data_IF_351540700623
#
_entry.id   IF_351540700623
#
_cell.length_a   1.000
_cell.length_b   1.000
_cell.length_c   1.000
_cell.angle_alpha   90.00
_cell.angle_beta   90.00
_cell.angle_gamma   90.00
#
_symmetry.space_group_name_H-M   'P 1'
#
loop_
_entity.id
_entity.type
_entity.pdbx_description
1 polymer ?
#
# COMPACT_ATOMS: atom_id res chain seq x y z
N UNK A 1 2.10 -4.30 16.43
CA UNK A 1 2.40 -5.48 15.80
C UNK A 1 3.28 -5.42 14.73
N UNK A 2 4.64 -5.88 14.64
CA UNK A 2 4.89 -6.15 12.73
C UNK A 2 4.71 -7.23 12.66
N UNK A 3 4.09 -8.20 11.77
CA UNK A 3 3.65 -9.95 11.35
C UNK A 3 4.60 -9.77 9.91
N UNK A 4 4.99 -10.76 9.83
CA UNK A 4 5.46 -10.99 8.00
C UNK A 4 4.83 -12.39 8.53
N UNK A 5 3.85 -12.59 6.97
CA UNK A 5 3.19 -14.20 6.66
C UNK A 5 4.16 -14.58 5.50
N UNK A 6 4.84 -15.54 5.87
CA UNK A 6 5.95 -16.31 4.46
C UNK A 6 5.96 -17.71 4.81
N UNK A 7 5.74 -18.36 3.55
CA UNK A 7 5.58 -19.98 3.04
C UNK A 7 7.03 -20.11 3.53
N UNK A 8 7.85 -19.47 2.99
CA UNK A 8 9.35 -19.45 3.56
C UNK A 8 10.15 -19.46 4.57
N UNK A 9 10.76 -20.56 4.53
CA UNK A 9 11.48 -20.76 6.19
C UNK A 9 12.32 -19.56 6.57
N UNK A 10 13.51 -19.60 5.36
CA UNK A 10 14.61 -18.45 5.33
C UNK A 10 14.26 -17.16 5.23
N UNK A 11 13.28 -16.74 4.69
CA UNK A 11 12.36 -15.14 4.77
C UNK A 11 12.26 -14.91 6.05
N UNK A 12 10.96 -15.92 6.69
CA UNK A 12 10.89 -16.51 7.99
C UNK A 12 11.82 -16.21 9.14
N UNK A 13 13.25 -16.45 8.94
CA UNK A 13 14.20 -16.05 9.68
C UNK A 13 15.27 -14.63 9.98
N UNK A 14 14.83 -14.28 8.60
CA UNK A 14 15.46 -13.21 7.97
C UNK A 14 14.41 -12.11 8.81
N UNK A 15 13.26 -12.16 8.48
CA UNK A 15 12.67 -11.38 9.10
C UNK A 15 12.46 -11.22 10.96
N UNK A 16 12.67 -12.70 11.48
CA UNK A 16 12.90 -12.35 12.93
C UNK A 16 14.18 -12.25 13.55
N UNK A 17 14.78 -11.79 12.47
CA UNK A 17 16.38 -10.66 12.80
C UNK A 17 16.02 -9.61 12.93
N UNK A 18 14.94 -9.14 12.30
CA UNK A 18 14.87 -7.87 12.09
C UNK A 18 13.58 -7.06 13.28
N UNK A 19 13.56 -8.20 14.02
CA UNK A 19 11.98 -7.96 14.88
C UNK A 19 10.95 -7.93 14.73
N UNK A 20 10.46 -8.95 13.38
CA UNK A 20 9.31 -9.10 13.15
C UNK A 20 8.40 -10.17 13.95
N UNK A 21 7.13 -10.40 14.14
CA UNK A 21 6.48 -11.47 14.27
C UNK A 21 6.51 -12.47 12.96
N UNK A 22 6.82 -13.83 13.11
CA UNK A 22 6.40 -14.78 12.41
C UNK A 22 5.63 -16.10 13.05
N UNK A 23 4.53 -15.90 13.09
CA UNK A 23 3.65 -16.80 14.36
C UNK A 23 3.73 -18.06 14.01
N UNK A 24 3.35 -18.04 12.34
CA UNK A 24 2.86 -19.06 11.75
C UNK A 24 4.57 -19.27 10.45
N UNK A 25 3.87 -20.68 9.68
CA UNK A 25 4.21 -20.12 8.22
C UNK A 25 2.65 -20.14 7.54
N UNK A 26 2.96 -19.43 6.67
CA UNK A 26 1.95 -19.58 5.69
C UNK A 26 1.52 -20.61 5.02
N UNK A 27 -0.07 -21.44 5.01
CA UNK A 27 -0.35 -22.54 4.73
C UNK A 27 -0.14 -22.53 2.74
N UNK A 28 0.45 -23.19 2.50
CA UNK A 28 1.14 -23.73 0.96
C UNK A 28 -0.07 -22.95 0.01
N UNK A 29 -1.31 -23.00 0.39
CA UNK A 29 -2.21 -22.54 -0.94
C UNK A 29 -2.61 -21.14 -1.06
N UNK A 30 -2.44 -20.81 0.20
CA UNK A 30 -1.99 -19.18 -0.04
C UNK A 30 -0.85 -18.18 -0.18
N UNK A 31 -0.16 -19.17 -0.93
CA UNK A 31 0.93 -18.77 -1.38
C UNK A 31 1.33 -19.25 -2.71
N UNK A 32 0.32 -19.20 -3.27
CA UNK A 32 0.53 -20.06 -4.81
C UNK A 32 0.33 -18.48 -5.72
N UNK A 33 1.06 -18.31 -6.51
CA UNK A 33 1.14 -17.01 -7.96
C UNK A 33 -0.27 -16.80 -8.20
N UNK A 34 -1.72 -17.33 -8.22
CA UNK A 34 -3.00 -17.12 -8.29
C UNK A 34 -3.44 -16.20 -6.68
N UNK A 35 -2.83 -16.40 -5.97
CA UNK A 35 -3.38 -15.78 -4.91
C UNK A 35 -3.52 -14.27 -4.47
N UNK A 36 -4.57 -13.94 -4.57
CA UNK A 36 -5.23 -12.79 -3.57
C UNK A 36 -4.17 -12.34 -2.48
N UNK A 37 -4.05 -10.70 -1.94
CA UNK A 37 -3.64 -10.51 -0.90
C UNK A 37 -4.43 -10.95 0.31
N UNK A 38 -5.74 -10.52 0.34
CA UNK A 38 -6.67 -10.63 0.96
C UNK A 38 -6.65 -11.91 1.83
N UNK A 39 -6.87 -13.30 1.26
CA UNK A 39 -7.09 -14.25 1.54
C UNK A 39 -5.95 -14.52 2.63
N UNK A 40 -4.28 -13.77 2.72
CA UNK A 40 -3.41 -13.85 3.48
C UNK A 40 -3.39 -13.26 4.58
N UNK A 41 -4.26 -11.83 4.46
CA UNK A 41 -4.59 -10.91 5.79
C UNK A 41 -5.93 -11.91 6.62
N UNK A 42 -6.37 -12.42 5.98
CA UNK A 42 -7.54 -12.60 6.64
C UNK A 42 -6.84 -13.81 7.73
N UNK A 43 -6.51 -14.96 7.17
CA UNK A 43 -5.20 -15.95 7.86
C UNK A 43 -4.70 -15.07 9.09
N UNK A 44 -3.78 -14.37 8.81
CA UNK A 44 -3.41 -13.58 9.69
C UNK A 44 -4.03 -12.83 11.19
N UNK A 45 -5.22 -12.51 10.80
CA UNK A 45 -6.34 -11.53 11.32
C UNK A 45 -6.81 -12.97 12.38
N UNK A 46 -7.63 -13.85 11.99
CA UNK A 46 -8.00 -15.07 12.25
C UNK A 46 -7.22 -15.48 13.35
N UNK A 47 -5.61 -15.67 12.97
CA UNK A 47 -4.75 -16.39 13.59
C UNK A 47 -4.34 -15.65 15.08
N UNK A 48 -4.67 -14.55 14.96
CA UNK A 48 -4.69 -13.74 16.19
C UNK A 48 -5.54 -13.44 17.01
N UNK A 49 -6.81 -13.53 16.50
CA UNK A 49 -8.15 -13.53 17.09
C UNK A 49 -8.67 -14.56 17.98
N UNK A 50 -8.22 -15.86 17.31
CA UNK A 50 -8.13 -17.27 17.78
C UNK A 50 -6.92 -17.23 19.06
N UNK A 51 -6.19 -16.83 18.89
CA UNK A 51 -5.08 -16.49 20.21
C UNK A 51 -5.43 -15.20 21.23
N UNK A 52 -6.26 -14.77 20.94
CA UNK A 52 -7.06 -14.00 21.79
C UNK A 52 -6.89 -12.39 21.98
N UNK A 53 -6.29 -12.29 20.54
CA UNK A 53 -6.09 -10.94 20.42
C UNK A 53 -6.81 -10.19 18.48
N UNK A 54 -7.49 -9.37 19.31
CA UNK A 54 -8.37 -9.09 17.74
C UNK A 54 -8.31 -7.80 17.54
N UNK A 55 -7.01 -7.48 16.28
CA UNK A 55 -6.97 -6.63 15.73
C UNK A 55 -7.89 -5.42 15.50
N UNK A 56 -8.08 -4.51 15.65
CA UNK A 56 -8.43 -3.04 15.30
C UNK A 56 -8.71 -2.47 13.65
N UNK A 57 -7.71 -2.62 13.38
CA UNK A 57 -7.22 -2.59 12.24
C UNK A 57 -5.50 -3.12 11.56
N UNK A 58 -5.60 -3.61 10.47
CA UNK A 58 -4.26 -3.99 9.72
C UNK A 58 -3.80 -2.72 8.95
N UNK A 59 -2.13 -2.48 8.58
CA UNK A 59 -1.70 -1.89 7.81
C UNK A 59 -1.03 -3.00 7.08
N UNK A 60 -1.50 -2.96 6.01
CA UNK A 60 -0.78 -4.11 4.64
C UNK A 60 0.57 -2.89 4.28
N UNK A 61 1.63 -3.63 4.38
CA UNK A 61 2.47 -3.39 3.69
C UNK A 61 3.53 -4.11 2.81
N UNK A 62 3.57 -3.48 1.36
CA UNK A 62 3.95 -4.77 0.20
C UNK A 62 5.96 -4.37 0.66
N UNK A 63 6.46 -5.97 -0.01
CA UNK A 63 7.50 -6.13 0.19
C UNK A 63 8.35 -5.48 -1.05
N UNK A 64 7.53 -5.31 -2.17
CA UNK A 64 7.61 -4.85 -3.40
C UNK A 64 7.86 -3.34 -3.23
N UNK A 65 7.33 -2.16 -2.21
CA UNK A 65 7.90 -1.01 -2.24
C UNK A 65 8.47 -0.91 -1.44
N UNK A 66 9.86 -0.97 -1.30
CA UNK A 66 10.63 -0.98 0.05
C UNK A 66 11.01 0.72 0.42
N UNK A 67 11.09 1.53 -0.18
CA UNK A 67 11.46 2.99 0.31
C UNK A 67 10.52 3.52 0.99
N UNK A 68 10.92 3.93 1.92
CA UNK A 68 10.03 4.61 3.16
C UNK A 68 11.03 5.30 3.95
N UNK A 69 9.93 7.01 3.83
CA UNK A 69 10.88 8.29 4.41
C UNK A 69 10.84 7.73 6.33
N UNK A 70 11.30 8.01 7.14
CA UNK A 70 11.58 8.04 8.55
C UNK A 70 10.53 8.87 8.93
N UNK A 71 9.08 8.25 9.65
CA UNK A 71 8.38 9.15 10.17
C UNK A 71 6.69 8.48 9.20
N UNK A 72 7.00 8.50 7.98
CA UNK A 72 5.76 8.25 7.07
C UNK A 72 4.59 7.09 7.81
N UNK A 73 5.35 6.08 8.20
CA UNK A 73 3.81 5.02 8.88
C UNK A 73 2.96 5.85 10.36
N UNK A 74 4.51 6.46 11.50
CA UNK A 74 3.47 7.02 12.11
C UNK A 74 2.91 8.32 11.91
N UNK A 75 3.10 8.84 11.01
CA UNK A 75 1.89 9.59 10.36
C UNK A 75 0.64 9.25 9.55
N UNK A 76 0.82 8.48 8.97
CA UNK A 76 -0.10 7.66 8.38
C UNK A 76 -1.37 7.05 9.55
N UNK A 77 -0.38 6.40 10.45
CA UNK A 77 -1.39 5.49 11.27
C UNK A 77 -2.39 6.78 12.60
N UNK A 78 -1.57 7.92 12.37
CA UNK A 78 -2.02 9.38 13.16
C UNK A 78 -3.49 9.98 12.43
N UNK A 79 -2.99 10.05 10.68
CA UNK A 79 -4.06 10.03 10.13
C UNK A 79 -5.15 9.77 9.95
N UNK A 80 -5.11 8.36 9.80
CA UNK A 80 -5.76 6.86 9.98
C UNK A 80 -6.93 7.22 11.24
N UNK A 81 -6.23 7.08 12.33
CA UNK A 81 -6.85 6.85 14.16
C UNK A 81 -7.77 8.52 13.86
N UNK A 82 -7.15 9.60 13.25
CA UNK A 82 -7.84 11.06 13.40
C UNK A 82 -9.30 11.01 12.63
N UNK A 83 -8.99 10.22 11.39
CA UNK A 83 -10.15 10.47 10.33
C UNK A 83 -11.77 9.87 10.52
N UNK A 84 -11.08 8.79 11.19
CA UNK A 84 -12.82 8.05 11.72
C UNK A 84 -12.95 7.14 10.11
N UNK A 85 -11.96 6.61 9.33
CA UNK A 85 -12.10 6.11 7.99
C UNK A 85 -12.29 4.99 8.07
N UNK A 86 -12.78 4.08 7.60
CA UNK A 86 -13.07 2.24 6.85
C UNK A 86 -11.68 2.08 6.63
N UNK A 87 -11.17 2.60 5.33
CA UNK A 87 -9.71 2.64 4.96
C UNK A 87 -9.05 3.77 4.66
N UNK A 88 -7.34 3.68 4.17
CA UNK A 88 -6.51 4.82 3.93
C UNK A 88 -5.78 4.23 2.86
N UNK A 89 -5.18 4.89 1.86
CA UNK A 89 -4.31 4.25 1.00
C UNK A 89 -3.22 4.92 0.45
N UNK A 90 -2.16 4.41 0.48
CA UNK A 90 -1.05 5.35 0.06
C UNK A 90 -0.93 5.71 -1.33
N UNK A 91 -0.84 6.65 -1.56
CA UNK A 91 -0.67 7.42 -2.94
C UNK A 91 0.16 8.27 -3.46
N UNK A 92 0.37 8.29 -4.61
CA UNK A 92 2.27 9.79 -4.95
C UNK A 92 0.72 10.60 -5.77
N UNK A 93 0.69 11.86 -6.09
CA UNK A 93 0.61 12.49 -6.57
C UNK A 93 1.13 12.87 -7.71
N UNK A 94 0.18 12.84 -8.96
CA UNK A 94 0.72 12.59 -10.42
C UNK A 94 0.20 13.74 -11.15
N UNK A 95 0.61 14.08 -12.47
CA UNK A 95 -0.14 15.02 -13.35
C UNK A 95 -1.17 14.72 -13.95
N UNK A 96 -1.51 15.52 -14.40
CA UNK A 96 -3.51 15.11 -14.52
C UNK A 96 -3.71 14.78 -15.76
N UNK A 97 -2.22 14.48 -16.69
CA UNK A 97 -1.97 14.05 -17.91
C UNK A 97 -2.09 12.57 -18.77
N UNK A 98 -3.51 12.25 -18.04
CA UNK A 98 -3.71 10.64 -18.50
C UNK A 98 -4.62 10.16 -19.17
N UNK A 99 -4.29 9.37 -20.11
CA UNK A 99 -5.54 9.03 -21.12
C UNK A 99 -5.94 7.70 -20.69
N UNK A 100 -7.08 7.65 -21.36
CA UNK A 100 -8.03 6.17 -21.25
C UNK A 100 -8.17 6.02 -22.75
N UNK A 101 -8.07 4.52 -23.14
CA UNK A 101 -8.01 4.32 -24.57
C UNK A 101 -9.39 3.40 -24.17
N UNK A 102 -9.80 3.59 -24.83
CA UNK A 102 -11.41 3.02 -24.54
C UNK A 102 -11.89 1.98 -26.00
N UNK A 103 -13.05 0.88 -25.58
CA UNK A 103 -12.94 -0.55 -26.14
C UNK A 103 -13.73 -0.24 -27.79
N UNK A 104 -13.99 1.08 -27.91
CA UNK A 104 -14.21 1.39 -29.25
C UNK A 104 -13.22 2.34 -30.35
N UNK A 105 -11.84 2.11 -29.47
CA UNK A 105 -10.66 2.65 -30.32
C UNK A 105 -10.39 4.43 -30.08
N UNK A 106 -11.22 4.88 -29.13
CA UNK A 106 -11.37 6.43 -29.00
C UNK A 106 -10.85 6.51 -27.88
N UNK A 107 -9.42 7.43 -27.63
CA UNK A 107 -9.20 7.82 -26.45
C UNK A 107 -9.82 9.18 -25.89
N UNK A 108 -9.96 8.93 -24.78
CA UNK A 108 -10.21 10.52 -23.74
C UNK A 108 -9.04 11.01 -23.08
N UNK A 109 -8.82 11.85 -22.73
CA UNK A 109 -8.00 12.61 -21.81
C UNK A 109 -9.08 12.99 -20.87
N UNK A 110 -7.98 12.66 -19.35
CA UNK A 110 -8.67 13.01 -17.93
C UNK A 110 -8.25 14.72 -18.23
N UNK A 111 -7.97 15.39 -18.74
CA UNK A 111 -7.42 16.85 -18.54
C UNK A 111 -8.21 17.71 -19.96
N UNK A 112 -8.51 19.03 -19.87
CA UNK A 112 -9.23 19.71 -20.79
C UNK A 112 -8.00 20.41 -21.59
N UNK A 113 -7.91 19.68 -23.23
CA UNK A 113 -6.92 19.42 -24.19
C UNK A 113 -7.02 20.87 -24.42
N UNK A 114 -7.89 21.63 -24.98
CA UNK A 114 -8.12 22.77 -25.37
C UNK A 114 -7.05 23.67 -24.59
N UNK A 115 -7.87 23.56 -23.38
CA UNK A 115 -6.98 24.71 -22.18
C UNK A 115 -6.24 23.43 -21.07
N UNK A 116 -5.05 22.90 -21.88
CA UNK A 116 -4.19 22.19 -20.66
C UNK A 116 -3.58 22.67 -19.57
N UNK A 117 -3.69 22.18 -18.69
CA UNK A 117 -3.08 22.86 -17.41
C UNK A 117 -1.58 23.02 -17.11
N UNK A 118 -0.61 24.06 -16.93
CA UNK A 118 0.18 24.24 -16.23
C UNK A 118 0.93 23.52 -15.09
N UNK A 119 1.97 22.88 -15.18
CA UNK A 119 2.48 21.71 -13.67
C UNK A 119 2.39 22.91 -12.40
N UNK A 120 2.48 24.31 -12.53
CA UNK A 120 2.61 24.93 -11.50
C UNK A 120 1.64 25.29 -11.17
N UNK A 121 0.17 25.46 -12.29
CA UNK A 121 -0.93 25.61 -11.55
C UNK A 121 -2.16 24.43 -11.34
N UNK A 122 -1.58 23.16 -11.11
CA UNK A 122 -1.91 21.88 -10.55
C UNK A 122 -2.06 22.22 -8.81
N UNK A 123 -3.38 21.90 -8.93
CA UNK A 123 -4.00 22.07 -6.82
C UNK A 123 -4.37 20.65 -6.57
N UNK A 124 -4.37 20.13 -5.61
CA UNK A 124 -5.26 19.25 -4.75
C UNK A 124 -6.25 18.87 -5.70
N UNK A 125 -6.88 19.45 -5.97
CA UNK A 125 -8.56 19.04 -6.83
C UNK A 125 -7.87 18.38 -8.58
N UNK A 126 -6.90 19.15 -8.80
CA UNK A 126 -6.60 18.51 -10.43
C UNK A 126 -5.38 17.99 -10.05
N UNK A 127 -4.71 17.40 -9.38
CA UNK A 127 -4.09 16.15 -9.60
C UNK A 127 -4.56 15.06 -9.53
N UNK A 128 -3.96 13.80 -9.95
CA UNK A 128 -4.71 12.53 -9.93
C UNK A 128 -3.53 12.14 -9.13
N UNK A 129 -3.92 10.72 -8.40
CA UNK A 129 -3.19 10.62 -7.23
C UNK A 129 -3.33 8.92 -7.76
N UNK A 130 -1.91 8.10 -8.01
CA UNK A 130 -1.69 6.98 -8.14
C UNK A 130 -1.17 6.23 -6.95
N UNK A 131 -1.96 4.76 -6.71
CA UNK A 131 -1.77 4.21 -6.12
C UNK A 131 -0.45 3.16 -6.30
N UNK A 132 0.12 2.49 -5.66
CA UNK A 132 1.62 2.06 -5.49
C UNK A 132 1.90 0.99 -4.84
N UNK A 133 0.74 0.70 -3.88
CA UNK A 133 1.00 -0.71 -3.21
C UNK A 133 1.63 -0.65 -2.15
N UNK A 134 2.40 0.82 -1.52
CA UNK A 134 2.97 1.08 -0.68
C UNK A 134 2.49 0.59 0.94
N UNK A 135 1.46 1.25 0.76
CA UNK A 135 0.85 1.09 2.03
C UNK A 135 -1.00 1.18 1.97
N UNK A 136 -1.87 -0.25 2.49
CA UNK A 136 -3.09 0.10 2.80
C UNK A 136 -3.30 0.68 4.86
N UNK A 137 -4.19 1.28 5.17
CA UNK A 137 -5.13 0.52 6.34
C UNK A 137 -6.00 0.78 6.15
N UNK A 138 -6.51 -0.83 6.76
CA UNK A 138 -7.73 -1.20 6.91
C UNK A 138 -8.71 -1.85 7.97
N UNK A 139 -9.54 -1.18 8.35
CA UNK A 139 -10.39 -1.98 9.25
C UNK A 139 -10.52 -3.29 9.37
N UNK A 140 -10.34 -4.13 10.32
CA UNK A 140 -10.58 -5.59 10.68
C UNK A 140 -11.77 -6.13 9.71
N UNK A 141 -12.77 -5.65 9.96
CA UNK A 141 -14.31 -5.85 9.41
C UNK A 141 -14.28 -5.57 7.68
N UNK A 142 -13.46 -4.76 7.00
CA UNK A 142 -13.70 -4.52 5.77
C UNK A 142 -13.13 -6.07 5.49
N UNK A 143 -11.48 -6.55 6.03
CA UNK A 143 -11.42 -7.84 5.57
C UNK A 143 -12.72 -8.80 6.09
N UNK A 144 -13.11 -9.06 6.65
CA UNK A 144 -14.22 -10.19 7.40
C UNK A 144 -15.07 -10.33 6.86
N UNK A 145 -15.79 -9.14 6.75
CA UNK A 145 -17.24 -9.34 6.03
C UNK A 145 -17.17 -8.69 4.58
N UNK A 146 -15.75 -8.43 3.91
CA UNK A 146 -16.25 -7.72 2.60
C UNK A 146 -15.00 -8.52 1.35
N UNK A 147 -13.86 -8.86 2.18
CA UNK A 147 -13.27 -9.69 1.61
C UNK A 147 -12.06 -8.41 0.30
N UNK A 148 -12.01 -7.35 1.33
CA UNK A 148 -11.50 -6.35 0.55
C UNK A 148 -10.39 -5.37 0.93
N UNK A 149 -9.07 -4.75 0.73
CA UNK A 149 -8.46 -4.14 1.40
C UNK A 149 -8.39 -2.73 1.58
N UNK A 150 -9.90 -2.48 0.71
CA UNK A 150 -10.54 -1.05 0.54
C UNK A 150 -12.17 -1.08 0.79
N UNK A 151 -12.37 -0.17 1.91
CA UNK A 151 -13.93 -0.16 1.78
C UNK A 151 -14.99 0.78 0.70
N UNK A 152 -15.13 0.06 -0.60
CA UNK A 152 -15.54 0.45 -1.75
C UNK A 152 -17.00 -0.13 -1.66
N UNK A 153 -16.99 -0.64 -0.83
CA UNK A 153 -18.65 -1.00 -0.42
C UNK A 153 -19.75 0.01 -0.45
N UNK A 154 -21.17 0.11 -0.31
CA UNK A 154 -21.72 0.94 -0.29
C UNK A 154 -22.24 1.72 1.47
N UNK A 155 -21.56 2.98 1.64
CA UNK A 155 -21.16 3.62 2.99
C UNK A 155 -19.96 3.27 3.50
N UNK A 156 -19.17 2.27 3.02
CA UNK A 156 -17.50 2.18 3.34
C UNK A 156 -17.02 3.31 3.06
N UNK A 157 -15.89 3.77 3.56
CA UNK A 157 -14.93 5.34 3.66
C UNK A 157 -14.15 4.67 3.66
N UNK A 158 -13.45 6.05 2.19
CA UNK A 158 -11.89 5.58 1.87
C UNK A 158 -11.09 7.08 2.48
N UNK A 159 -9.54 7.06 2.91
CA UNK A 159 -9.50 8.65 2.79
C UNK A 159 -7.84 7.75 2.03
N UNK A 160 -6.81 9.13 1.51
CA UNK A 160 -5.66 9.04 0.66
C UNK A 160 -4.47 9.50 1.49
N UNK A 161 -3.67 8.51 1.99
CA UNK A 161 -2.40 9.24 2.39
C UNK A 161 -1.13 9.76 1.27
N UNK A 162 -1.00 10.81 1.63
CA UNK A 162 0.12 11.15 0.37
C UNK A 162 1.11 11.10 0.92
N UNK A 163 1.91 9.69 -0.17
CA UNK A 163 3.48 9.58 0.30
C UNK A 163 4.17 10.51 -0.44
N UNK A 164 5.57 10.56 -0.05
CA UNK A 164 6.82 11.53 -0.85
C UNK A 164 7.09 10.58 -2.19
N UNK A 165 7.33 11.58 -3.13
CA UNK A 165 7.55 10.94 -4.30
C UNK A 165 8.83 9.62 -4.59
N UNK A 166 9.77 9.80 -3.45
CA UNK A 166 10.60 9.01 -3.23
C UNK A 166 10.11 7.73 -2.93
N UNK A 167 9.39 7.71 -2.48
CA UNK A 167 8.19 6.67 -1.71
C UNK A 167 7.79 5.91 -2.62
N UNK A 168 7.60 6.44 -4.03
CA UNK A 168 7.03 5.70 -4.67
C UNK A 168 7.26 4.47 -5.58
N UNK A 169 8.93 4.26 -5.69
CA UNK A 169 9.37 3.03 -5.98
C UNK A 169 8.70 1.67 -5.57
N UNK A 170 7.89 1.03 -6.52
CA UNK A 170 7.59 -0.35 -6.38
C UNK A 170 8.51 -1.31 -7.51
N UNK A 171 8.87 -2.38 -7.50
CA UNK A 171 9.80 -3.07 -7.51
C UNK A 171 8.92 -4.03 -8.50
N UNK A 172 8.71 -3.67 -10.03
CA UNK A 172 7.92 -4.29 -10.61
C UNK A 172 9.22 -5.48 -11.61
N UNK A 173 9.86 -4.71 -11.97
CA UNK A 173 10.92 -4.95 -12.91
C UNK A 173 12.54 -4.70 -12.46
N UNK A 174 13.53 -6.09 -13.21
CA UNK A 174 14.81 -5.46 -12.78
C UNK A 174 15.56 -3.96 -12.26
N UNK A 175 15.01 -3.13 -13.22
CA UNK A 175 15.60 -1.61 -13.22
C UNK A 175 14.95 -1.26 -11.63
N UNK A 176 13.58 -1.66 -11.48
CA UNK A 176 13.38 -0.86 -10.59
C UNK A 176 13.81 -0.88 -8.37
N UNK A 177 14.61 -2.16 -8.87
CA UNK A 177 15.49 -2.70 -7.79
C UNK A 177 16.57 -1.95 -7.67
N UNK A 178 17.16 -1.48 -8.68
CA UNK A 178 18.27 -0.58 -8.60
C UNK A 178 17.83 0.69 -8.21
N UNK A 179 16.68 1.32 -8.97
CA UNK A 179 16.47 2.39 -8.21
C UNK A 179 15.90 2.34 -6.95
N UNK A 180 15.31 1.33 -6.15
CA UNK A 180 15.05 1.58 -5.28
C UNK A 180 16.49 1.41 -4.09
N UNK A 181 17.52 0.30 -4.40
CA UNK A 181 18.60 0.49 -3.56
C UNK A 181 19.21 1.51 -3.66
N UNK A 182 19.31 2.11 -4.88
CA UNK A 182 19.74 3.71 -4.95
C UNK A 182 19.39 4.70 -3.99
N UNK A 183 18.22 4.70 -4.05
CA UNK A 183 17.30 5.69 -2.69
C UNK A 183 17.26 5.71 -1.54
N UNK A 184 17.03 4.16 -1.77
CA UNK A 184 17.70 3.77 -0.07
C UNK A 184 18.95 4.15 0.36
N UNK A 185 19.95 4.11 -0.39
CA UNK A 185 21.64 4.04 -0.21
C UNK A 185 21.35 5.70 0.64
N UNK A 186 21.20 6.39 -0.42
CA UNK A 186 20.71 8.03 -0.03
C UNK A 186 19.96 8.33 0.78
N UNK A 187 19.10 7.80 1.39
CA UNK A 187 17.97 7.91 2.36
C UNK A 187 19.23 7.65 3.88
N UNK A 188 19.95 6.53 3.74
CA UNK A 188 20.69 6.13 4.62
C UNK A 188 21.65 7.06 4.91
N UNK A 189 22.19 7.24 3.67
CA UNK A 189 23.79 8.20 3.81
C UNK A 189 23.57 9.69 4.48
N UNK A 190 22.17 9.99 4.21
CA UNK A 190 21.82 11.47 4.78
C UNK A 190 21.24 11.50 5.96
N UNK A 191 21.23 10.47 6.93
CA UNK A 191 20.93 10.42 8.11
C UNK A 191 19.53 11.19 8.37
N UNK A 192 18.67 10.62 7.30
CA UNK A 192 17.43 11.18 7.89
C UNK A 192 16.50 10.25 8.10
#
# INVERSE_FOLDING_TARGET
>A
RVVVSTDDAELADIAREYGAEVPFIRPAHLAEDTTATEPVIEHAIEFYTENGWEPEAVMLLQATSPVRLPGTLARAVRQFAENGKDSMVGVIPIGPFIWTWHADGEPTAAFEIMARPRRQELTKETFRYRENGSMYITKTHVYMDHHNRLAGYPGGTIDLFMLDEVEGVDIDAPIDFSVAEHQLTQILSEGK
#
